data_IF_831108189901
#
_entry.id   IF_831108189901
#
_cell.length_a   1.000
_cell.length_b   1.000
_cell.length_c   1.000
_cell.angle_alpha   90.00
_cell.angle_beta   90.00
_cell.angle_gamma   90.00
#
_symmetry.space_group_name_H-M   'P 1'
#
loop_
_entity.id
_entity.type
_entity.pdbx_description
1 polymer ?
#
# COMPACT_ATOMS: atom_id res chain seq x y z
N UNK A 1 -22.22 6.05 13.77
CA UNK A 1 -21.18 6.64 13.00
C UNK A 1 -19.73 5.06 12.80
N UNK A 2 -19.51 5.53 11.63
CA UNK A 2 -19.04 4.40 11.30
C UNK A 2 -17.61 5.01 11.37
N UNK A 3 -16.53 4.34 11.90
CA UNK A 3 -15.18 5.00 12.33
C UNK A 3 -14.49 4.56 11.29
N UNK A 4 -14.07 5.15 10.56
CA UNK A 4 -13.04 4.55 8.76
C UNK A 4 -11.66 4.22 9.65
N UNK A 5 -11.34 3.06 9.32
CA UNK A 5 -10.39 2.41 10.08
C UNK A 5 -8.80 2.88 8.82
N UNK A 6 -8.08 3.67 9.55
CA UNK A 6 -7.26 4.15 8.61
C UNK A 6 -5.89 2.80 7.97
N UNK A 7 -5.87 3.06 7.21
CA UNK A 7 -4.70 1.89 6.37
C UNK A 7 -3.62 1.35 7.62
N UNK A 8 -3.04 2.23 8.11
CA UNK A 8 -2.18 1.27 9.09
C UNK A 8 -2.99 0.42 10.30
N UNK A 9 -4.24 0.84 11.02
CA UNK A 9 -4.89 0.29 11.51
C UNK A 9 -5.38 -1.28 10.95
N UNK A 10 -5.70 -1.03 9.56
CA UNK A 10 -5.81 -2.53 9.03
C UNK A 10 -4.84 -3.02 8.44
N UNK A 11 -3.44 -2.82 8.26
CA UNK A 11 -2.33 -3.48 8.29
C UNK A 11 -1.80 -4.30 9.29
N UNK A 12 -1.79 -3.37 10.59
CA UNK A 12 -1.97 -3.88 11.67
C UNK A 12 -2.68 -5.10 12.38
N UNK A 13 -4.19 -5.21 11.49
CA UNK A 13 -5.16 -6.17 11.84
C UNK A 13 -4.43 -7.42 10.64
N UNK A 14 -3.93 -7.21 9.83
CA UNK A 14 -3.14 -8.28 8.52
C UNK A 14 -2.32 -9.20 9.27
N UNK A 15 -1.25 -7.66 9.63
CA UNK A 15 0.01 -8.40 10.68
C UNK A 15 -0.41 -9.50 11.42
N UNK A 16 -1.08 -9.33 12.65
CA UNK A 16 -1.63 -9.81 13.48
C UNK A 16 -2.21 -11.48 13.14
N UNK A 17 -3.26 -11.28 12.21
CA UNK A 17 -4.12 -12.39 11.50
C UNK A 17 -2.88 -13.74 11.03
N UNK A 18 -2.46 -12.34 9.93
CA UNK A 18 -1.44 -13.79 9.13
C UNK A 18 -0.03 -14.20 9.51
N UNK A 19 -0.08 -13.63 11.11
CA UNK A 19 1.03 -14.07 12.12
C UNK A 19 2.55 -13.50 11.21
N UNK A 20 2.52 -12.14 10.70
CA UNK A 20 3.63 -11.90 9.60
C UNK A 20 4.36 -11.29 11.22
N UNK A 21 4.37 -10.72 12.29
CA UNK A 21 5.34 -10.83 13.07
C UNK A 21 6.32 -11.68 13.59
N UNK A 22 6.03 -13.15 13.61
CA UNK A 22 6.87 -14.39 13.36
C UNK A 22 7.99 -14.74 12.63
N UNK A 23 8.73 -15.82 13.06
CA UNK A 23 9.90 -15.92 12.69
C UNK A 23 9.36 -17.03 11.48
N UNK A 24 9.16 -16.48 10.03
CA UNK A 24 8.66 -17.64 8.96
C UNK A 24 9.62 -16.99 8.08
N UNK A 25 10.68 -17.90 7.82
CA UNK A 25 10.87 -17.86 6.60
C UNK A 25 10.53 -18.29 4.70
N UNK A 26 9.20 -18.63 5.39
CA UNK A 26 8.22 -19.22 3.96
C UNK A 26 8.28 -18.16 2.91
N UNK A 27 8.55 -18.69 1.79
CA UNK A 27 8.52 -17.94 0.67
C UNK A 27 6.88 -16.80 0.74
N UNK A 28 6.20 -16.78 0.59
CA UNK A 28 4.60 -16.25 0.74
C UNK A 28 4.65 -15.40 1.82
N UNK A 29 5.28 -15.93 3.18
CA UNK A 29 5.24 -14.94 4.13
C UNK A 29 6.64 -13.84 4.00
N UNK A 30 7.09 -14.22 3.78
CA UNK A 30 8.35 -13.19 3.19
C UNK A 30 7.62 -12.16 2.41
N UNK A 31 7.12 -13.00 0.86
CA UNK A 31 6.44 -12.13 -0.43
C UNK A 31 5.75 -10.91 0.33
N UNK A 32 4.74 -11.58 1.38
CA UNK A 32 3.99 -10.72 2.47
C UNK A 32 4.53 -9.52 2.70
N UNK A 33 5.18 -9.71 3.85
CA UNK A 33 5.86 -9.03 4.59
C UNK A 33 6.70 -7.67 3.49
N UNK A 34 7.85 -7.95 2.24
CA UNK A 34 8.08 -7.09 1.80
C UNK A 34 6.97 -6.01 0.52
N UNK A 35 5.89 -7.06 0.15
CA UNK A 35 4.80 -6.10 -0.21
C UNK A 35 4.23 -4.62 0.69
N UNK A 36 4.16 -4.97 2.24
CA UNK A 36 3.46 -4.58 3.06
C UNK A 36 4.69 -2.88 3.45
N UNK A 37 6.00 -3.37 3.54
CA UNK A 37 7.51 -2.79 3.93
C UNK A 37 6.85 -1.64 2.57
N UNK A 38 6.96 -1.74 1.61
CA UNK A 38 7.05 -1.26 0.98
C UNK A 38 6.17 -0.34 0.51
N UNK A 39 4.66 -0.86 0.43
CA UNK A 39 3.48 0.04 0.87
C UNK A 39 3.09 1.20 1.59
N UNK A 40 3.70 0.81 3.22
CA UNK A 40 4.22 1.63 3.79
C UNK A 40 4.88 2.89 3.57
N UNK A 41 6.32 2.44 3.22
CA UNK A 41 6.89 3.52 2.79
C UNK A 41 6.96 4.44 1.63
N UNK A 42 5.57 4.23 0.64
CA UNK A 42 5.29 4.42 -0.20
C UNK A 42 4.43 5.70 0.56
N UNK A 43 3.87 5.16 1.39
CA UNK A 43 2.98 6.44 2.33
C UNK A 43 3.50 7.25 3.10
N UNK A 44 4.84 7.36 3.07
CA UNK A 44 5.66 8.05 4.31
C UNK A 44 5.93 7.82 5.58
N UNK A 45 5.97 6.56 5.64
CA UNK A 45 6.77 6.01 7.45
C UNK A 45 7.97 5.55 7.36
N UNK A 46 8.39 5.71 8.08
CA UNK A 46 10.11 5.99 8.37
C UNK A 46 10.22 4.29 8.41
N UNK A 47 11.67 4.14 8.38
CA UNK A 47 11.93 2.39 8.47
C UNK A 47 11.94 1.79 9.68
N UNK A 48 11.96 2.73 10.88
CA UNK A 48 11.74 2.50 12.51
C UNK A 48 10.82 2.33 12.72
N UNK A 49 9.50 2.86 11.66
CA UNK A 49 8.21 2.81 12.07
C UNK A 49 7.46 1.68 11.95
N UNK A 50 8.14 1.32 10.80
CA UNK A 50 7.61 0.05 9.90
C UNK A 50 8.63 -1.32 10.71
N UNK A 51 9.52 -1.12 10.97
CA UNK A 51 10.48 -2.41 11.39
C UNK A 51 9.89 -2.20 13.12
N UNK A 52 9.38 -1.47 13.88
CA UNK A 52 8.42 -1.62 14.57
C UNK A 52 7.36 -2.47 14.53
N UNK A 53 6.36 -1.78 13.27
CA UNK A 53 5.52 -2.45 13.51
C UNK A 53 5.41 -4.06 13.23
N UNK A 54 6.17 -4.54 12.66
CA UNK A 54 6.95 -6.05 12.25
C UNK A 54 7.39 -6.76 13.52
N UNK A 55 7.83 -5.98 13.91
CA UNK A 55 9.11 -6.41 15.41
C UNK A 55 10.36 -6.79 14.71
N UNK A 56 10.86 -5.72 14.03
CA UNK A 56 11.79 -6.55 13.17
C UNK A 56 12.98 -4.97 12.93
N UNK A 57 14.02 -5.32 12.55
CA UNK A 57 15.33 -4.16 12.41
C UNK A 57 14.85 -3.41 11.12
N UNK A 58 15.36 -2.18 11.48
CA UNK A 58 15.10 -1.31 10.00
C UNK A 58 15.82 -2.08 8.99
N UNK A 59 17.08 -2.63 9.22
CA UNK A 59 18.05 -2.91 8.01
C UNK A 59 17.27 -4.49 7.09
N UNK A 60 16.25 -5.05 7.92
CA UNK A 60 15.13 -5.69 7.11
C UNK A 60 14.05 -5.60 6.60
N UNK A 61 13.92 -4.58 6.78
CA UNK A 61 12.76 -3.64 6.14
C UNK A 61 13.33 -2.76 4.64
N UNK A 62 14.77 -2.44 4.88
CA UNK A 62 15.25 -1.69 4.34
C UNK A 62 15.95 -2.31 2.76
N UNK A 63 16.42 -3.37 3.01
CA UNK A 63 16.67 -4.79 2.55
C UNK A 63 14.81 -5.31 1.77
N UNK A 64 14.25 -5.69 2.64
CA UNK A 64 12.84 -6.12 1.88
C UNK A 64 12.63 -5.11 0.88
N UNK A 65 12.53 -3.87 0.80
CA UNK A 65 11.67 -3.04 -0.35
C UNK A 65 12.85 -3.08 -0.93
N UNK A 66 13.79 -3.56 -0.73
CA UNK A 66 15.02 -3.06 -2.24
C UNK A 66 14.72 -4.72 -2.83
N UNK A 67 14.38 -6.15 -2.29
CA UNK A 67 14.07 -7.12 -2.76
C UNK A 67 12.46 -6.74 -3.03
N UNK A 68 11.84 -6.29 -2.80
CA UNK A 68 10.29 -6.16 -3.52
C UNK A 68 10.49 -5.50 -4.68
N UNK A 69 11.32 -4.33 -4.83
CA UNK A 69 11.72 -3.76 -6.17
C UNK A 69 12.26 -4.56 -7.28
N UNK A 70 13.73 -5.46 -6.66
CA UNK A 70 13.90 -6.19 -7.57
C UNK A 70 12.94 -6.85 -8.18
N UNK A 71 12.18 -7.73 -7.76
CA UNK A 71 11.06 -8.82 -8.32
C UNK A 71 10.44 -8.58 -8.91
N UNK A 72 9.74 -6.88 -8.50
CA UNK A 72 8.64 -6.26 -9.11
C UNK A 72 9.41 -5.86 -10.75
N UNK A 73 10.69 -5.58 -10.67
CA UNK A 73 11.37 -5.23 -11.94
C UNK A 73 11.62 -6.38 -13.10
N UNK A 74 11.31 -7.72 -12.47
CA UNK A 74 11.81 -8.81 -13.57
C UNK A 74 10.09 -9.78 -13.75
N UNK A 75 8.82 -8.93 -13.13
CA UNK A 75 7.83 -9.64 -13.07
C UNK A 75 7.60 -10.78 -12.52
N UNK A 76 8.41 -11.11 -11.57
CA UNK A 76 7.78 -12.95 -10.30
C UNK A 76 6.56 -12.62 -10.05
N UNK A 77 6.52 -14.16 -10.54
CA UNK A 77 5.31 -14.53 -10.88
C UNK A 77 4.37 -14.78 -9.32
N UNK A 78 5.72 -15.13 -8.65
CA UNK A 78 5.34 -15.93 -7.16
C UNK A 78 5.30 -14.95 -6.55
N UNK A 79 5.42 -14.11 -6.35
CA UNK A 79 5.45 -12.43 -5.91
C UNK A 79 4.01 -11.80 -5.83
N UNK A 80 3.88 -12.03 -7.00
CA UNK A 80 2.37 -11.84 -7.80
C UNK A 80 1.06 -12.47 -7.34
N UNK A 81 1.71 -14.06 -6.76
CA UNK A 81 0.48 -14.58 -6.66
C UNK A 81 0.32 -14.64 -5.08
N UNK A 82 1.53 -14.25 -4.30
CA UNK A 82 1.53 -14.28 -2.90
C UNK A 82 0.80 -13.27 -2.28
N UNK A 83 1.26 -11.88 -3.01
CA UNK A 83 0.61 -10.90 -2.72
C UNK A 83 -0.74 -9.70 -3.09
N UNK A 84 -1.39 -10.52 -3.89
CA UNK A 84 -2.74 -10.78 -4.93
C UNK A 84 -3.77 -10.49 -3.82
N UNK A 85 -4.13 -10.93 -2.90
CA UNK A 85 -4.84 -11.11 -2.07
C UNK A 85 -4.84 -9.22 -1.38
N UNK A 86 -3.37 -8.84 -0.59
CA UNK A 86 -2.67 -7.86 -0.46
C UNK A 86 -3.43 -6.41 -1.30
N UNK A 87 -2.90 -7.17 -2.92
CA UNK A 87 -2.91 -6.07 -3.48
C UNK A 87 -4.25 -5.15 -3.35
N UNK A 88 -5.22 -6.07 -4.06
CA UNK A 88 -7.05 -6.12 -3.88
C UNK A 88 -7.32 -5.08 -2.70
N UNK A 89 -6.87 -5.39 -1.42
CA UNK A 89 -7.69 -5.29 -0.35
C UNK A 89 -7.31 -3.40 -0.13
N UNK A 90 -5.61 -3.59 -0.47
CA UNK A 90 -5.51 -1.92 -0.23
C UNK A 90 -5.86 -1.31 -0.95
N UNK A 91 -5.65 -1.97 -2.11
CA UNK A 91 -6.17 -0.96 -3.47
C UNK A 91 -7.56 -0.45 -3.63
N UNK A 92 -8.43 -1.61 -3.10
CA UNK A 92 -9.53 -0.93 -2.73
C UNK A 92 -10.26 -0.09 -1.42
N UNK A 93 -8.80 -0.24 -0.60
CA UNK A 93 -9.61 0.55 0.64
C UNK A 93 -9.10 1.94 0.10
N UNK A 94 -8.21 2.21 -0.49
CA UNK A 94 -7.56 3.34 -1.11
C UNK A 94 -8.66 4.10 -2.00
N UNK A 95 -9.39 3.07 -3.25
CA UNK A 95 -10.51 3.84 -4.10
C UNK A 95 -11.53 4.35 -2.67
N UNK A 96 -11.45 3.64 -1.68
CA UNK A 96 -12.91 3.54 -0.78
C UNK A 96 -12.69 5.21 0.22
N UNK A 97 -11.35 5.08 0.47
CA UNK A 97 -11.21 6.07 1.43
C UNK A 97 -11.27 7.16 0.42
N UNK A 98 -10.10 7.65 -0.13
CA UNK A 98 -9.98 8.75 -1.55
C UNK A 98 -11.18 8.86 -2.46
N UNK A 99 -11.99 8.77 -2.13
CA UNK A 99 -13.29 9.44 -3.21
C UNK A 99 -12.63 10.89 -3.13
N UNK A 100 -12.05 11.31 -4.20
CA UNK A 100 -12.16 12.64 -4.71
C UNK A 100 -13.38 13.43 -5.38
N UNK A 101 -13.47 14.86 -4.48
CA UNK A 101 -14.54 15.03 -5.00
C UNK A 101 -14.48 15.93 -6.22
N UNK A 102 -15.11 15.70 -7.14
CA UNK A 102 -14.46 16.44 -8.31
C UNK A 102 -15.03 17.87 -8.87
N UNK A 103 -16.18 18.45 -8.18
CA UNK A 103 -16.34 19.40 -8.07
C UNK A 103 -15.18 20.78 -7.15
N UNK A 104 -14.44 20.11 -5.93
CA UNK A 104 -14.10 20.67 -5.23
C UNK A 104 -12.83 20.88 -6.21
N UNK A 105 -11.98 19.69 -7.11
CA UNK A 105 -10.91 19.49 -7.49
C UNK A 105 -10.64 20.43 -8.27
N UNK A 106 -11.96 20.69 -9.29
CA UNK A 106 -12.22 21.16 -10.72
C UNK A 106 -11.84 22.89 -10.19
N UNK A 107 -12.77 23.40 -9.28
CA UNK A 107 -12.11 24.59 -8.31
C UNK A 107 -11.02 24.84 -8.29
N UNK A 108 -10.59 23.88 -7.67
CA UNK A 108 -8.92 24.45 -7.44
C UNK A 108 -7.88 24.29 -8.58
N UNK A 109 -8.42 23.71 -9.33
CA UNK A 109 -7.81 23.50 -10.96
C UNK A 109 -7.18 24.73 -11.19
N UNK A 110 -6.25 25.27 -11.56
CA UNK A 110 -5.36 26.33 -12.05
C UNK A 110 -4.52 25.84 -13.27
N UNK A 111 -3.91 24.81 -13.39
CA UNK A 111 -3.22 24.04 -14.88
C UNK A 111 -3.40 23.67 -15.43
N UNK A 112 -2.81 23.41 -16.60
CA UNK A 112 -3.12 22.31 -17.25
C UNK A 112 -2.85 20.85 -16.76
N UNK A 113 -1.72 20.90 -15.73
CA UNK A 113 -1.02 19.50 -15.08
C UNK A 113 -2.57 19.43 -14.21
N UNK A 114 -3.01 20.02 -13.56
CA UNK A 114 -4.33 20.37 -12.64
C UNK A 114 -5.49 18.85 -13.12
N UNK A 115 -5.43 19.96 -14.29
CA UNK A 115 -6.63 19.27 -15.32
C UNK A 115 -6.16 18.05 -15.63
N UNK A 116 -4.68 17.26 -15.92
CA UNK A 116 -4.67 16.23 -16.12
C UNK A 116 -4.84 14.95 -15.10
N UNK A 117 -4.54 15.58 -14.05
CA UNK A 117 -4.51 14.60 -12.86
C UNK A 117 -6.19 14.70 -12.25
N UNK A 118 -7.25 15.30 -12.84
CA UNK A 118 -8.46 15.07 -12.71
C UNK A 118 -8.74 14.67 -13.39
N UNK A 119 -8.23 14.36 -14.73
CA UNK A 119 -8.70 13.73 -16.21
C UNK A 119 -8.41 11.79 -15.81
N UNK A 120 -6.97 11.66 -15.27
CA UNK A 120 -6.61 10.26 -14.81
C UNK A 120 -7.98 9.93 -13.72
N UNK A 121 -7.91 10.33 -12.55
CA UNK A 121 -9.05 10.06 -11.69
C UNK A 121 -10.42 9.94 -12.41
N UNK A 122 -10.56 10.67 -12.90
CA UNK A 122 -11.83 10.40 -14.01
C UNK A 122 -12.22 8.66 -14.29
N UNK A 123 -11.07 8.66 -15.45
CA UNK A 123 -10.74 7.44 -16.10
C UNK A 123 -10.46 6.41 -15.03
N UNK A 124 -9.70 6.29 -13.70
CA UNK A 124 -9.75 5.31 -12.77
C UNK A 124 -11.02 5.50 -11.87
N UNK A 125 -12.25 5.82 -12.29
CA UNK A 125 -13.34 5.69 -11.25
C UNK A 125 -13.58 6.20 -10.17
N UNK A 126 -12.29 7.30 -9.42
CA UNK A 126 -11.39 7.72 -8.33
C UNK A 126 -12.69 8.94 -7.81
N UNK A 127 -13.89 9.31 -8.41
CA UNK A 127 -14.72 10.38 -7.82
C UNK A 127 -15.65 9.89 -7.65
N UNK A 128 -16.73 10.06 -6.63
CA UNK A 128 -17.74 10.02 -6.63
C UNK A 128 -18.74 10.93 -7.35
N UNK A 129 -19.65 9.99 -7.94
CA UNK A 129 -20.43 10.42 -8.93
C UNK A 129 -22.09 10.39 -8.63
#
# INVERSE_FOLDING_TARGET
MRQIKSMVDLIKEVIEKDGLKKRNREQHIVHRRIFLFNLLREKGYTFEYIARLFNMNHATVLHGIKRYKDLLSINDVRLQIDTERYAQKFDDLEAAVIKYNLEKDVRKATTLTDLDIIKRRLDNGMYEI
#
